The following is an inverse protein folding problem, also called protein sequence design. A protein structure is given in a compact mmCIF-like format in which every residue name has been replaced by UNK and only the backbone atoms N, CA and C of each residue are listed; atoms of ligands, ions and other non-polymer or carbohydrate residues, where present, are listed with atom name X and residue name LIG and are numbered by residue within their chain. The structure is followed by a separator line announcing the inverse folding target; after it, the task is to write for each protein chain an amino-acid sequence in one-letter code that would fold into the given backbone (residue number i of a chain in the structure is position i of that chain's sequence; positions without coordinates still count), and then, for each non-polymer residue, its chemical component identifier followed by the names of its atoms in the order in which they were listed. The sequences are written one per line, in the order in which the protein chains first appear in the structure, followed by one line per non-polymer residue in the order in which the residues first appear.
data_IF_697190878455
#
_entry.id   IF_697190878455
#
_cell.length_a   1.000
_cell.length_b   1.000
_cell.length_c   1.000
_cell.angle_alpha   90.00
_cell.angle_beta   90.00
_cell.angle_gamma   90.00
#
_symmetry.space_group_name_H-M   'P 1'
#
loop_
_entity.id
_entity.type
_entity.pdbx_description
1 polymer ?
#
# COMPACT_ATOMS: atom_id res chain seq x y z
N UNK A 1 2.14 -3.29 10.16
CA UNK A 1 1.45 -1.95 9.82
C UNK A 1 2.33 -0.68 10.29
N UNK A 2 2.61 -0.05 9.06
CA UNK A 2 3.77 1.33 9.19
C UNK A 2 3.11 2.21 8.72
N UNK A 3 3.29 3.31 8.55
CA UNK A 3 2.76 4.92 8.68
C UNK A 3 4.30 5.50 8.33
N UNK A 4 4.04 6.38 7.29
CA UNK A 4 4.62 7.68 6.62
C UNK A 4 3.56 8.74 7.11
N UNK A 5 4.47 10.09 7.77
CA UNK A 5 3.97 11.58 7.49
C UNK A 5 4.60 12.17 6.70
N UNK A 6 4.07 13.00 5.34
CA UNK A 6 4.11 13.39 4.64
C UNK A 6 3.63 15.08 4.74
N UNK A 7 4.42 16.10 3.91
CA UNK A 7 4.00 17.34 4.03
C UNK A 7 2.60 17.58 3.61
N UNK A 8 1.52 18.23 4.89
CA UNK A 8 0.69 18.12 4.38
C UNK A 8 0.13 18.73 3.34
N UNK A 9 -0.81 17.89 2.61
CA UNK A 9 -1.43 17.83 0.94
C UNK A 9 -3.01 18.12 1.47
N UNK A 10 -3.98 18.80 1.97
CA UNK A 10 -5.37 19.30 1.99
C UNK A 10 -6.18 18.98 0.93
N UNK A 11 -5.53 18.61 -0.43
CA UNK A 11 -6.11 18.74 -1.71
C UNK A 11 -6.03 16.87 -1.78
N UNK A 12 -4.95 16.27 -1.59
CA UNK A 12 -4.36 14.67 -1.95
C UNK A 12 -6.07 14.02 -1.12
N UNK A 13 -6.47 13.11 -2.35
CA UNK A 13 -7.55 12.42 -2.16
C UNK A 13 -6.96 10.77 -2.52
N UNK A 14 -7.92 10.05 -1.95
CA UNK A 14 -7.52 8.42 -2.40
C UNK A 14 -7.26 7.83 -3.82
N UNK A 15 -8.17 8.78 -4.50
CA UNK A 15 -8.05 8.56 -5.86
C UNK A 15 -7.01 9.54 -6.67
N UNK A 16 -6.60 10.32 -6.34
CA UNK A 16 -5.23 11.10 -6.98
C UNK A 16 -4.02 10.22 -6.12
N UNK A 17 -4.11 9.40 -5.14
CA UNK A 17 -2.72 9.03 -4.34
C UNK A 17 -2.44 7.56 -5.73
N UNK A 18 -4.12 6.74 -5.73
CA UNK A 18 -4.21 5.61 -6.37
C UNK A 18 -3.25 5.71 -7.95
N UNK A 19 -3.87 6.89 -8.79
CA UNK A 19 -3.35 7.42 -10.35
C UNK A 19 -1.41 7.55 -9.79
N UNK A 20 -1.23 8.52 -8.70
CA UNK A 20 -0.08 8.83 -8.69
C UNK A 20 0.61 7.08 -8.39
N UNK A 21 0.93 6.45 -7.71
CA UNK A 21 1.09 4.94 -7.54
C UNK A 21 0.91 3.93 -8.85
N UNK A 22 -0.37 4.26 -9.20
CA UNK A 22 -0.62 3.62 -10.66
C UNK A 22 0.66 4.01 -11.41
N UNK A 23 1.33 5.20 -11.79
CA UNK A 23 2.21 5.63 -12.78
C UNK A 23 3.27 5.40 -12.17
N UNK A 24 3.82 5.30 -10.75
CA UNK A 24 5.19 5.32 -9.97
C UNK A 24 5.33 3.36 -10.66
N UNK A 25 4.27 3.02 -10.29
CA UNK A 25 4.56 1.56 -10.21
C UNK A 25 4.44 0.40 -11.96
N UNK A 26 3.93 1.53 -12.74
CA UNK A 26 3.63 1.12 -13.58
C UNK A 26 4.69 0.19 -14.63
N UNK A 27 4.07 -1.26 -15.00
CA UNK A 27 4.74 -2.30 -15.77
C UNK A 27 5.37 -3.09 -14.42
N UNK A 28 5.55 -2.58 -13.46
CA UNK A 28 6.24 -3.69 -12.07
C UNK A 28 5.02 -4.01 -10.78
N UNK A 29 4.13 -3.08 -10.40
CA UNK A 29 2.98 -4.09 -9.95
C UNK A 29 1.41 -3.44 -9.88
N UNK A 30 0.41 -3.99 -9.84
CA UNK A 30 -0.57 -3.51 -10.31
C UNK A 30 -1.67 -2.87 -8.91
N UNK A 31 -1.99 -1.71 -9.78
CA UNK A 31 -2.35 -0.97 -7.73
C UNK A 31 -4.02 -0.50 -8.65
N UNK A 32 -4.60 -1.01 -7.75
CA UNK A 32 -6.27 -0.87 -8.04
C UNK A 32 -6.82 -0.24 -6.58
N UNK A 33 -8.12 0.57 -6.39
CA UNK A 33 -8.83 0.76 -5.66
C UNK A 33 -9.41 -0.43 -4.78
N UNK A 34 -9.18 -0.21 -3.63
CA UNK A 34 -10.32 -1.20 -2.95
C UNK A 34 -11.73 -1.10 -2.43
N UNK A 35 -12.49 -1.57 -2.36
CA UNK A 35 -13.82 -1.29 -1.77
C UNK A 35 -13.90 -2.59 -0.18
N UNK A 36 -13.17 -1.16 0.50
CA UNK A 36 -13.13 -1.41 2.34
C UNK A 36 -12.96 -0.12 2.66
N UNK A 37 -13.46 0.08 3.83
CA UNK A 37 -13.23 1.07 4.66
C UNK A 37 -11.96 1.35 5.13
N UNK A 38 -11.46 -0.40 5.04
CA UNK A 38 -9.82 -0.53 5.85
C UNK A 38 -8.56 -0.12 5.27
N UNK A 39 -8.71 0.21 4.12
CA UNK A 39 -7.74 0.67 3.21
C UNK A 39 -8.58 1.94 1.70
N UNK A 40 -7.81 2.06 1.44
CA UNK A 40 -7.98 3.19 0.17
C UNK A 40 -7.65 2.56 -1.20
N UNK A 41 -6.60 1.46 -1.16
CA UNK A 41 -5.86 1.11 -2.54
C UNK A 41 -5.12 0.05 -2.13
N UNK A 42 -4.78 -0.93 -3.17
CA UNK A 42 -3.75 -1.98 -2.88
C UNK A 42 -2.73 -2.45 -4.12
N UNK A 43 -1.82 -2.20 -3.41
CA UNK A 43 -0.34 -2.86 -4.67
C UNK A 43 -0.06 -4.14 -4.41
N UNK A 44 -0.77 -4.77 -5.29
CA UNK A 44 -0.74 -6.22 -5.87
C UNK A 44 0.54 -6.66 -6.56
N UNK A 45 1.56 -7.58 -5.80
CA UNK A 45 2.71 -8.09 -6.33
C UNK A 45 2.49 -9.52 -7.40
N UNK A 46 1.05 -9.86 -6.48
CA UNK A 46 0.76 -11.81 -6.49
C UNK A 46 -0.05 -11.70 -6.12
N UNK A 47 -1.00 -12.94 -6.31
CA UNK A 47 -2.24 -13.28 -5.75
C UNK A 47 -2.04 -13.30 -3.98
N UNK A 48 -0.46 -13.82 -3.94
CA UNK A 48 -0.68 -13.83 -2.48
C UNK A 48 0.53 -12.97 -1.40
N UNK A 49 0.79 -12.03 -2.46
CA UNK A 49 1.66 -10.82 -2.16
C UNK A 49 1.25 -9.58 -2.33
N UNK A 50 0.89 -8.48 -1.55
CA UNK A 50 0.09 -7.25 -1.81
C UNK A 50 0.59 -6.19 -0.64
N UNK A 51 0.12 -5.47 -0.59
CA UNK A 51 0.14 -4.12 0.33
C UNK A 51 -1.09 -3.21 0.19
N UNK A 52 -1.51 -3.08 1.19
CA UNK A 52 -2.53 -2.37 1.56
C UNK A 52 -2.19 -0.77 1.85
N UNK A 53 -3.19 -0.02 1.58
CA UNK A 53 -2.71 1.63 1.07
C UNK A 53 -3.60 2.21 2.31
N UNK A 54 -3.70 3.28 3.09
CA UNK A 54 -5.10 4.20 3.64
C UNK A 54 -4.42 5.23 3.48
N UNK A 55 -5.19 6.46 3.10
CA UNK A 55 -4.66 7.76 3.40
C UNK A 55 -5.42 8.30 4.64
N UNK A 56 -4.77 9.13 4.99
CA UNK A 56 -5.34 9.70 6.13
C UNK A 56 -4.98 11.32 6.69
N UNK A 57 -6.05 12.07 5.80
CA UNK A 57 -5.88 13.38 6.39
C UNK A 57 -6.34 13.76 7.73
N UNK A 58 -4.56 14.73 8.37
CA UNK A 58 -5.50 15.19 9.32
C UNK A 58 -5.05 16.70 9.08
N UNK A 59 -5.55 17.46 10.31
CA UNK A 59 -5.53 18.79 10.27
C UNK A 59 -4.02 19.36 9.68
N UNK A 60 -3.26 19.14 10.19
CA UNK A 60 -2.17 19.86 9.69
C UNK A 60 -0.78 18.88 8.98
N UNK A 61 -1.58 17.64 8.87
CA UNK A 61 -0.65 16.28 7.88
C UNK A 61 -1.04 15.33 7.35
N UNK A 62 -0.42 14.79 6.33
CA UNK A 62 -0.98 13.63 5.24
C UNK A 62 -0.20 12.43 5.81
N UNK A 63 -1.21 11.34 6.06
CA UNK A 63 -0.33 10.04 6.46
C UNK A 63 -0.83 9.41 5.70
N UNK A 64 0.21 8.01 5.44
CA UNK A 64 -0.03 7.10 4.67
C UNK A 64 0.21 5.49 5.65
N UNK A 65 -0.61 5.12 5.76
CA UNK A 65 -0.88 3.69 6.61
C UNK A 65 -0.44 2.73 5.27
N UNK A 66 0.30 2.21 5.46
CA UNK A 66 0.34 0.84 4.82
C UNK A 66 0.87 -0.52 5.69
N UNK A 67 -0.02 -1.66 4.90
CA UNK A 67 0.37 -3.18 5.70
C UNK A 67 0.73 -3.99 4.91
N UNK A 68 1.48 -5.17 4.66
CA UNK A 68 1.34 -6.15 4.12
C UNK A 68 -0.24 -6.87 4.06
N UNK A 69 -0.36 -7.49 2.88
CA UNK A 69 -1.67 -8.40 2.87
C UNK A 69 -1.78 -9.78 2.05
N UNK A 70 -2.37 -10.49 1.66
CA UNK A 70 -3.09 -11.32 0.54
C UNK A 70 -4.19 -10.64 -0.11
N UNK A 71 -3.73 -10.20 -1.60
CA UNK A 71 -4.46 -9.59 -2.73
C UNK A 71 -5.90 -10.86 -2.93
N UNK A 72 -5.64 -11.56 -3.06
CA UNK A 72 -7.04 -12.90 -3.52
C UNK A 72 -7.37 -12.60 -1.81
N UNK A 73 -8.49 -12.68 -1.83
CA UNK A 73 -9.66 -13.21 -0.86
C UNK A 73 -9.54 -14.97 -0.55
N UNK A 74 -9.59 -15.55 -1.50
CA UNK A 74 -9.62 -16.88 -1.53
C UNK A 74 -8.76 -17.67 -0.88
N UNK A 75 -6.84 -17.23 -1.31
CA UNK A 75 -6.30 -17.20 -0.95
C UNK A 75 -5.38 -16.83 0.27
N UNK A 76 -6.37 -15.49 1.37
CA UNK A 76 -6.35 -15.18 1.94
C UNK A 76 -6.84 -16.21 3.00
N UNK A 77 -7.98 -16.72 2.60
CA UNK A 77 -9.12 -17.89 3.45
C UNK A 77 -7.97 -19.43 3.53
N UNK A 78 -7.12 -19.53 2.12
CA UNK A 78 -6.55 -20.93 2.67
C UNK A 78 -5.43 -20.64 3.27
N UNK A 79 -4.54 -19.45 3.02
CA UNK A 79 -3.34 -19.49 3.59
C UNK A 79 -3.41 -18.42 4.93
N UNK A 80 -4.29 -17.48 4.94
CA UNK A 80 -3.94 -16.27 5.98
C UNK A 80 -3.33 -17.08 7.48
N UNK A 81 -2.31 -18.00 7.42
CA UNK A 81 -1.79 -18.92 8.72
C UNK A 81 -0.45 -18.12 9.08
N UNK A 82 -0.39 -17.82 10.25
CA UNK A 82 1.28 -17.87 10.53
C UNK A 82 2.40 -18.52 9.46
N UNK A 83 2.00 -19.82 9.17
CA UNK A 83 3.26 -20.40 8.72
C UNK A 83 3.35 -19.47 7.15
N UNK A 84 2.12 -19.05 6.48
CA UNK A 84 2.82 -18.38 5.42
C UNK A 84 3.29 -17.17 5.51
N UNK A 85 2.76 -16.46 6.41
CA UNK A 85 3.38 -15.23 6.85
C UNK A 85 5.50 -15.23 7.05
N UNK A 86 5.63 -16.14 7.70
CA UNK A 86 6.65 -16.36 8.26
C UNK A 86 7.72 -17.11 6.74
N UNK A 87 6.73 -17.73 6.31
CA UNK A 87 7.90 -18.14 5.01
C UNK A 87 7.64 -17.03 3.74
N UNK A 88 6.95 -16.15 4.12
CA UNK A 88 7.29 -15.18 3.10
C UNK A 88 7.60 -13.72 3.26
N UNK A 89 7.80 -13.82 5.00
CA UNK A 89 8.01 -12.20 5.16
C UNK A 89 9.47 -11.78 4.96
N UNK A 90 9.83 -12.02 3.72
CA UNK A 90 11.36 -11.41 3.30
C UNK A 90 11.13 -10.94 2.10
N UNK A 91 9.93 -11.05 1.18
CA UNK A 91 9.09 -10.85 0.25
C UNK A 91 8.07 -9.59 0.91
N UNK A 92 7.10 -10.04 2.22
CA UNK A 92 6.43 -8.67 2.42
C UNK A 92 7.64 -7.76 2.90
N UNK A 93 8.24 -7.71 3.53
CA UNK A 93 9.21 -7.31 3.85
C UNK A 93 9.86 -6.12 2.93
N UNK A 94 10.58 -6.89 1.79
CA UNK A 94 11.10 -6.20 0.49
C UNK A 94 10.00 -4.99 -0.28
N UNK A 95 8.98 -5.27 0.00
CA UNK A 95 7.80 -4.77 -0.97
C UNK A 95 6.99 -3.39 -0.12
N UNK A 96 7.13 -3.55 0.96
CA UNK A 96 7.22 -3.14 1.97
C UNK A 96 7.99 -1.57 1.87
N UNK A 97 9.50 -1.86 1.99
CA UNK A 97 10.48 -1.35 1.80
C UNK A 97 10.33 -0.47 0.63
N UNK A 98 9.99 -1.03 -0.37
CA UNK A 98 9.81 -0.28 -1.82
C UNK A 98 8.81 0.73 -2.03
N UNK A 99 7.49 0.74 -1.06
CA UNK A 99 6.21 1.50 -1.06
C UNK A 99 6.84 2.72 0.05
N UNK A 100 7.65 2.12 0.56
CA UNK A 100 8.41 3.46 1.80
C UNK A 100 9.00 4.55 1.16
N UNK A 101 9.79 3.69 -0.08
CA UNK A 101 11.09 4.36 -0.58
C UNK A 101 9.99 5.33 -2.03
N UNK A 102 9.19 4.85 -2.21
CA UNK A 102 8.77 5.42 -3.49
C UNK A 102 7.42 6.47 -2.86
N UNK A 103 7.21 6.98 -1.60
CA UNK A 103 6.46 7.50 -0.89
C UNK A 103 7.55 8.69 -0.59
N UNK A 104 8.28 8.54 -0.07
CA UNK A 104 9.54 9.57 0.39
C UNK A 104 10.23 10.40 -0.58
N UNK A 105 10.18 9.43 -1.78
CA UNK A 105 10.73 9.87 -3.22
C UNK A 105 10.08 10.77 -3.98
N UNK A 106 9.07 10.36 -4.07
CA UNK A 106 8.27 10.91 -4.64
C UNK A 106 7.59 12.58 -5.22
N UNK A 107 7.74 13.44 -5.86
CA UNK A 107 7.33 14.77 -5.92
C UNK A 107 6.34 15.62 -5.69
N UNK A 108 5.42 14.28 -5.84
CA UNK A 108 3.87 14.79 -5.40
C UNK A 108 3.43 14.75 -4.31
N UNK A 109 4.24 13.90 -3.19
CA UNK A 109 4.30 13.83 -1.79
C UNK A 109 5.12 14.47 -1.13
N UNK A 110 6.18 15.36 -1.92
CA UNK A 110 7.33 16.54 -1.07
C UNK A 110 6.66 18.02 -0.81
#
# INVERSE_FOLDING_TARGET
MAVIHIKHHPELTADKAVEIFKKGFAGKYEVYKAQSALRDFTIKKSSMIGVAVKLKQEKDKTTFIYTDMIPSMLMALLFASVWYTLLNRSKYQAMLKEVKTFIENAPEFK
#
